data_IF_846871470687
#
_entry.id   IF_846871470687
#
_cell.length_a   1.000
_cell.length_b   1.000
_cell.length_c   1.000
_cell.angle_alpha   90.00
_cell.angle_beta   90.00
_cell.angle_gamma   90.00
#
_symmetry.space_group_name_H-M   'P 1'
#
loop_
_entity.id
_entity.type
_entity.pdbx_description
1 polymer ?
#
# COMPACT_ATOMS: atom_id res chain seq x y z
N UNK A 1 13.28 -16.07 46.57
CA UNK A 1 14.18 -14.86 46.08
C UNK A 1 14.51 -14.96 44.90
N UNK A 2 14.33 -13.68 44.23
CA UNK A 2 13.30 -12.69 44.16
C UNK A 2 12.35 -12.06 43.33
N UNK A 3 10.65 -11.94 43.34
CA UNK A 3 10.13 -10.87 43.71
C UNK A 3 11.16 -9.81 43.30
N UNK A 4 10.44 -9.44 42.00
CA UNK A 4 10.34 -8.06 41.66
C UNK A 4 10.75 -7.62 40.10
N UNK A 5 10.02 -7.78 39.14
CA UNK A 5 9.77 -7.48 37.77
C UNK A 5 8.52 -7.28 37.22
N UNK A 6 7.46 -6.95 37.84
CA UNK A 6 6.00 -6.27 37.31
C UNK A 6 6.42 -4.71 37.68
N UNK A 7 6.46 -4.07 36.51
CA UNK A 7 6.23 -2.56 37.05
C UNK A 7 6.92 -1.80 35.75
N UNK A 8 7.57 -2.16 34.59
CA UNK A 8 8.22 -2.16 33.26
C UNK A 8 7.21 -1.59 31.79
N UNK A 9 6.47 -2.51 31.89
CA UNK A 9 6.04 -2.55 30.18
C UNK A 9 4.33 -2.11 30.43
N UNK A 10 3.82 -1.38 29.85
CA UNK A 10 2.71 -0.71 29.76
C UNK A 10 1.68 -0.45 28.63
N UNK A 11 2.73 -1.28 27.57
CA UNK A 11 1.75 -1.30 26.20
C UNK A 11 1.74 -2.53 26.02
N UNK A 12 1.07 -2.87 24.81
CA UNK A 12 0.44 -4.14 24.04
C UNK A 12 2.10 -4.84 23.40
N UNK A 13 2.96 -3.39 22.63
CA UNK A 13 4.76 -3.47 22.22
C UNK A 13 4.89 -4.50 22.88
N UNK A 14 4.58 -4.46 24.20
CA UNK A 14 5.92 -5.51 25.40
C UNK A 14 5.56 -6.77 25.50
N UNK A 15 3.81 -6.77 25.44
CA UNK A 15 3.64 -8.22 25.49
C UNK A 15 4.27 -9.11 24.37
N UNK A 16 4.06 -8.63 22.82
CA UNK A 16 4.64 -9.05 21.51
C UNK A 16 6.22 -9.50 21.67
N UNK A 17 7.37 -8.94 22.33
CA UNK A 17 8.48 -8.81 22.99
C UNK A 17 8.28 -9.88 23.60
N UNK A 18 7.91 -10.12 24.99
CA UNK A 18 7.52 -11.08 25.89
C UNK A 18 7.21 -12.02 25.66
N UNK A 19 6.42 -12.51 24.06
CA UNK A 19 5.97 -13.42 23.69
C UNK A 19 7.28 -14.38 22.71
N UNK A 20 8.06 -13.65 22.32
CA UNK A 20 9.43 -13.86 21.60
C UNK A 20 10.41 -14.80 22.67
N UNK A 21 10.55 -14.14 23.84
CA UNK A 21 11.69 -14.32 24.62
C UNK A 21 11.16 -15.39 25.66
N UNK A 22 9.58 -15.99 26.11
CA UNK A 22 9.23 -16.99 26.65
C UNK A 22 9.43 -18.23 25.90
N UNK A 23 9.49 -18.08 24.61
CA UNK A 23 10.01 -19.14 23.23
C UNK A 23 10.85 -19.45 23.02
N UNK A 24 12.19 -18.75 23.79
CA UNK A 24 13.43 -18.67 23.49
C UNK A 24 13.79 -18.55 21.97
N UNK A 25 13.12 -17.76 21.28
CA UNK A 25 13.56 -16.72 19.74
C UNK A 25 13.98 -15.64 20.51
N UNK A 26 15.41 -15.13 19.83
CA UNK A 26 15.67 -14.00 20.02
C UNK A 26 14.86 -12.61 18.82
N UNK A 27 14.80 -11.44 19.18
CA UNK A 27 13.88 -10.69 18.70
C UNK A 27 14.59 -8.92 19.12
N UNK A 28 14.39 -8.36 18.29
CA UNK A 28 14.61 -6.53 18.73
C UNK A 28 13.57 -5.76 18.02
N UNK A 29 13.27 -4.65 19.26
CA UNK A 29 12.71 -3.79 18.62
C UNK A 29 13.67 -2.92 17.31
N UNK A 30 12.94 -2.48 16.46
CA UNK A 30 13.48 -1.58 15.04
C UNK A 30 13.18 0.04 16.30
N UNK A 31 13.87 0.76 15.45
CA UNK A 31 13.60 2.28 15.65
C UNK A 31 12.40 3.25 15.27
N UNK A 32 11.81 2.53 15.05
CA UNK A 32 9.92 2.68 13.96
C UNK A 32 9.27 1.42 14.95
N UNK A 33 9.67 0.81 16.44
CA UNK A 33 9.26 0.39 17.19
C UNK A 33 8.12 -1.03 16.56
N UNK A 34 8.87 -1.28 15.75
CA UNK A 34 8.39 -2.78 15.56
C UNK A 34 9.39 -4.12 15.96
N UNK A 35 8.78 -4.99 16.16
CA UNK A 35 9.54 -6.17 16.79
C UNK A 35 9.76 -6.98 15.57
N UNK A 36 11.17 -7.29 15.72
CA UNK A 36 11.79 -7.85 14.32
C UNK A 36 12.54 -9.29 15.10
N UNK A 37 11.80 -10.64 14.32
CA UNK A 37 12.82 -11.46 14.72
C UNK A 37 13.91 -11.96 14.37
N UNK A 38 14.86 -12.44 15.20
CA UNK A 38 16.63 -13.11 15.08
C UNK A 38 16.56 -14.24 14.42
N UNK A 39 16.81 -14.35 13.24
CA UNK A 39 16.87 -16.27 12.68
C UNK A 39 17.98 -16.51 13.76
N UNK A 40 17.84 -18.07 13.90
CA UNK A 40 18.50 -18.84 14.55
C UNK A 40 20.03 -19.28 14.34
N UNK A 41 20.02 -18.89 12.90
CA UNK A 41 21.59 -19.10 11.95
C UNK A 41 22.21 -17.89 12.64
N UNK A 42 22.49 -16.92 13.37
CA UNK A 42 23.10 -16.03 13.71
C UNK A 42 23.56 -16.72 15.05
N UNK A 43 24.40 -17.49 15.27
CA UNK A 43 25.34 -17.71 16.93
C UNK A 43 26.35 -16.92 17.07
N UNK A 44 26.24 -15.38 17.07
CA UNK A 44 26.75 -14.86 17.95
C UNK A 44 26.39 -13.46 18.80
N UNK A 45 26.90 -13.86 20.11
CA UNK A 45 26.36 -13.04 20.86
C UNK A 45 26.32 -11.27 20.67
N UNK A 46 25.70 -10.58 21.33
CA UNK A 46 25.92 -8.90 20.92
C UNK A 46 26.70 -8.10 21.61
N UNK A 47 27.82 -7.81 20.62
CA UNK A 47 28.57 -6.81 20.92
C UNK A 47 28.34 -5.99 19.91
N UNK A 48 27.53 -4.92 19.93
CA UNK A 48 27.27 -3.63 18.83
C UNK A 48 27.02 -3.98 17.48
N UNK A 49 26.20 -4.06 17.04
CA UNK A 49 26.06 -4.52 15.14
C UNK A 49 26.61 -3.50 14.65
N UNK A 50 27.33 -2.97 14.37
CA UNK A 50 28.16 -1.60 13.88
C UNK A 50 26.76 -1.31 12.51
N UNK A 51 26.10 0.11 12.65
CA UNK A 51 25.36 0.46 11.85
C UNK A 51 26.02 -0.18 9.76
N UNK A 52 27.48 -0.28 9.71
CA UNK A 52 27.80 -1.03 8.43
C UNK A 52 27.66 -2.41 8.27
N UNK A 53 27.46 -3.11 9.40
CA UNK A 53 26.58 -4.75 9.62
C UNK A 53 25.30 -4.74 9.56
N UNK A 54 24.55 -4.03 10.05
CA UNK A 54 23.29 -4.17 10.20
C UNK A 54 22.53 -4.13 8.89
N UNK A 55 23.11 -2.76 8.15
CA UNK A 55 23.23 -2.23 6.40
C UNK A 55 23.41 -3.20 5.39
N UNK A 56 24.62 -4.45 5.92
CA UNK A 56 25.16 -5.15 4.93
C UNK A 56 24.03 -6.89 5.31
N UNK A 57 23.88 -6.81 6.36
CA UNK A 57 22.67 -7.98 7.00
C UNK A 57 21.14 -7.74 6.13
N UNK A 58 20.98 -6.67 6.49
CA UNK A 58 19.57 -6.03 5.81
C UNK A 58 19.75 -6.11 4.11
N UNK A 59 20.76 -5.42 3.66
CA UNK A 59 21.34 -5.35 1.94
C UNK A 59 21.47 -7.03 1.99
N UNK A 60 21.34 -7.98 2.40
CA UNK A 60 21.93 -9.12 1.64
C UNK A 60 20.62 -10.31 2.00
N UNK A 61 20.20 -10.04 2.98
CA UNK A 61 18.46 -10.43 2.96
C UNK A 61 17.62 -9.71 2.35
N UNK A 62 17.59 -8.13 1.62
CA UNK A 62 17.05 -8.06 0.41
C UNK A 62 17.68 -8.37 -0.37
N UNK A 63 18.53 -8.33 -1.23
CA UNK A 63 19.43 -9.85 -2.34
C UNK A 63 18.73 -11.03 -2.76
N UNK A 64 18.42 -11.73 -1.05
CA UNK A 64 18.08 -12.77 -1.30
C UNK A 64 16.53 -13.06 -0.98
N UNK A 65 15.37 -11.57 -1.08
CA UNK A 65 14.56 -11.44 -0.93
C UNK A 65 14.59 -11.45 -3.11
N UNK A 66 15.22 -10.35 -3.00
CA UNK A 66 15.33 -9.99 -4.90
C UNK A 66 15.18 -11.19 -5.73
N UNK A 67 16.34 -12.47 -5.39
CA UNK A 67 16.56 -13.17 -5.87
C UNK A 67 15.56 -14.35 -6.16
N UNK A 68 14.72 -14.62 -5.04
CA UNK A 68 14.14 -15.51 -4.67
C UNK A 68 12.80 -15.32 -5.42
N UNK A 69 13.09 -16.48 -6.46
CA UNK A 69 11.67 -16.62 -7.53
C UNK A 69 10.45 -16.37 -7.01
N UNK A 70 9.24 -15.85 -7.82
CA UNK A 70 8.04 -15.59 -7.26
C UNK A 70 7.47 -16.55 -6.63
N UNK A 71 7.01 -16.49 -5.60
CA UNK A 71 6.15 -17.76 -4.81
C UNK A 71 5.11 -17.75 -5.65
N UNK A 72 5.67 -19.89 -6.11
CA UNK A 72 4.46 -20.36 -6.82
C UNK A 72 3.44 -20.77 -6.70
N UNK A 73 2.84 -19.95 -5.69
CA UNK A 73 1.36 -19.90 -5.41
C UNK A 73 1.22 -18.59 -4.36
N UNK A 74 0.80 -17.48 -4.95
CA UNK A 74 0.66 -16.18 -4.17
C UNK A 74 -1.08 -16.65 -3.89
N UNK A 75 -1.40 -16.16 -2.62
CA UNK A 75 -2.48 -16.10 -2.32
C UNK A 75 -3.12 -14.68 -3.00
N UNK A 76 -2.40 -13.79 -3.49
CA UNK A 76 -2.83 -12.78 -4.02
C UNK A 76 -3.30 -12.88 -5.19
N UNK A 77 -4.52 -12.58 -5.58
CA UNK A 77 -5.51 -13.24 -7.21
C UNK A 77 -5.33 -12.15 -7.82
N UNK A 78 -5.85 -11.04 -7.40
CA UNK A 78 -5.86 -9.58 -8.31
C UNK A 78 -5.27 -8.53 -8.04
N UNK A 79 -4.27 -7.56 -8.93
CA UNK A 79 -3.90 -6.77 -8.38
C UNK A 79 -4.26 -5.72 -9.13
N UNK A 80 -5.16 -4.33 -8.93
CA UNK A 80 -6.24 -3.33 -9.50
C UNK A 80 -5.02 -2.39 -9.75
N UNK A 81 -4.45 -1.70 -11.01
CA UNK A 81 -4.02 -0.16 -11.09
C UNK A 81 -5.17 0.37 -11.55
N UNK A 82 -5.10 1.55 -10.98
CA UNK A 82 -6.66 3.13 -11.56
C UNK A 82 -5.11 3.99 -11.61
N UNK A 83 -5.24 4.26 -13.15
CA UNK A 83 -4.15 5.43 -13.66
C UNK A 83 -5.31 6.52 -13.47
N UNK A 84 -4.91 7.46 -12.73
CA UNK A 84 -5.82 8.96 -12.52
C UNK A 84 -6.17 9.23 -13.43
N UNK A 85 -7.46 9.89 -13.34
CA UNK A 85 -7.98 10.93 -14.37
C UNK A 85 -8.55 10.20 -15.71
N UNK A 86 -8.91 11.16 -17.23
CA UNK A 86 -8.68 10.76 -18.21
C UNK A 86 -10.08 11.13 -18.97
N UNK A 87 -10.01 10.85 -20.20
CA UNK A 87 -10.62 11.60 -21.08
C UNK A 87 -11.14 12.94 -21.19
N UNK A 88 -12.12 13.42 -20.42
CA UNK A 88 -12.33 14.85 -20.84
C UNK A 88 -12.15 15.44 -19.23
N UNK A 89 -11.38 14.44 -18.75
CA UNK A 89 -10.62 15.10 -16.87
C UNK A 89 -9.34 14.62 -17.57
N UNK A 90 -8.63 16.33 -18.10
CA UNK A 90 -6.59 15.67 -17.52
C UNK A 90 -6.27 15.44 -16.75
N UNK A 91 -6.56 15.86 -15.50
CA UNK A 91 -6.23 16.03 -14.40
C UNK A 91 -5.11 17.24 -14.21
N UNK A 92 -4.38 17.33 -13.26
CA UNK A 92 -3.42 18.77 -13.41
C UNK A 92 -2.70 18.77 -14.58
N UNK A 93 -2.68 20.31 -15.55
CA UNK A 93 -2.29 20.48 -16.02
C UNK A 93 -0.41 21.31 -15.95
N UNK A 94 0.41 20.27 -16.26
CA UNK A 94 1.71 20.39 -15.44
C UNK A 94 2.52 21.72 -16.57
N UNK A 95 4.26 21.57 -15.97
CA UNK A 95 5.17 22.04 -16.92
C UNK A 95 5.22 21.94 -18.48
N UNK A 96 4.91 22.60 -19.52
CA UNK A 96 5.30 22.38 -20.66
C UNK A 96 3.69 21.43 -21.36
N UNK A 97 2.72 21.44 -20.66
CA UNK A 97 0.94 21.11 -21.14
C UNK A 97 0.91 20.05 -20.84
N UNK A 98 2.09 19.02 -20.41
CA UNK A 98 2.36 17.84 -20.06
C UNK A 98 0.39 17.76 -19.40
N UNK A 99 -0.34 16.59 -19.54
CA UNK A 99 -1.42 16.30 -18.64
C UNK A 99 -1.28 15.08 -17.71
N UNK A 100 -1.72 15.32 -16.57
CA UNK A 100 -1.62 14.30 -15.63
C UNK A 100 -2.28 12.81 -15.85
N UNK A 101 -3.02 12.76 -16.74
CA UNK A 101 -3.99 11.82 -17.63
C UNK A 101 -3.20 10.97 -18.39
N UNK A 102 -2.66 11.50 -19.35
CA UNK A 102 -1.69 10.77 -20.24
C UNK A 102 -0.42 10.37 -19.45
N UNK A 103 0.41 11.07 -18.40
CA UNK A 103 1.38 10.48 -17.92
C UNK A 103 1.46 9.46 -17.01
N UNK A 104 -0.07 9.51 -16.17
CA UNK A 104 0.09 8.10 -15.34
C UNK A 104 -0.48 6.98 -15.96
N UNK A 105 -1.45 7.08 -17.12
CA UNK A 105 -1.50 6.00 -17.82
C UNK A 105 -0.17 4.86 -18.39
N UNK A 106 0.61 5.75 -18.95
CA UNK A 106 1.80 5.57 -19.18
C UNK A 106 2.46 4.77 -18.15
N UNK A 107 2.46 5.44 -16.92
CA UNK A 107 3.13 4.84 -15.83
C UNK A 107 2.12 4.02 -15.20
N UNK A 108 1.03 3.45 -15.35
CA UNK A 108 0.08 2.29 -14.85
C UNK A 108 0.34 1.20 -15.74
N UNK A 109 0.57 1.65 -17.35
CA UNK A 109 0.70 0.46 -17.83
C UNK A 109 2.46 -0.30 -17.43
N UNK A 110 3.28 0.65 -17.28
CA UNK A 110 4.53 -0.03 -16.96
C UNK A 110 4.38 -0.85 -15.84
N UNK A 111 3.92 -0.27 -15.07
CA UNK A 111 3.64 -0.59 -13.30
C UNK A 111 2.54 -2.10 -13.29
N UNK A 112 1.98 -2.36 -14.40
CA UNK A 112 1.13 -3.51 -14.70
C UNK A 112 2.07 -4.55 -14.99
N UNK A 113 2.78 -4.10 -16.00
CA UNK A 113 3.55 -5.07 -16.98
C UNK A 113 4.63 -5.65 -15.44
N UNK A 114 5.65 -4.56 -15.06
CA UNK A 114 6.52 -5.03 -14.47
C UNK A 114 6.29 -6.07 -12.89
N UNK A 115 4.51 -5.57 -12.61
CA UNK A 115 4.13 -6.05 -11.24
C UNK A 115 3.62 -7.89 -11.83
N UNK A 116 3.34 -8.11 -13.52
CA UNK A 116 3.09 -9.16 -14.19
C UNK A 116 4.59 -10.21 -14.36
N UNK A 117 5.39 -9.56 -14.15
CA UNK A 117 6.98 -10.17 -14.66
C UNK A 117 7.39 -11.10 -13.04
N UNK A 118 6.89 -9.81 -12.26
CA UNK A 118 7.41 -10.36 -10.84
C UNK A 118 6.93 -11.12 -10.18
N UNK A 119 5.43 -11.49 -10.49
CA UNK A 119 4.51 -12.18 -9.91
C UNK A 119 4.20 -13.47 -10.20
N UNK A 120 3.63 -14.39 -9.31
CA UNK A 120 3.01 -15.51 -9.88
C UNK A 120 2.22 -15.20 -11.22
N UNK A 121 2.13 -16.20 -11.82
CA UNK A 121 1.40 -16.18 -13.40
C UNK A 121 -0.32 -16.23 -12.92
N UNK A 122 -0.53 -16.86 -11.77
CA UNK A 122 -1.96 -16.54 -11.41
C UNK A 122 -2.23 -15.33 -10.73
N UNK A 123 -1.35 -14.59 -10.44
CA UNK A 123 -1.76 -13.30 -10.16
C UNK A 123 -2.59 -12.21 -11.32
N UNK A 124 -3.66 -12.10 -11.16
CA UNK A 124 -3.96 -10.90 -12.17
C UNK A 124 -3.75 -9.84 -12.04
N UNK A 125 -3.01 -9.08 -13.11
CA UNK A 125 -2.83 -7.71 -12.93
C UNK A 125 -3.50 -6.80 -13.93
N UNK A 126 -4.72 -5.75 -13.55
CA UNK A 126 -5.60 -5.44 -14.56
C UNK A 126 -5.67 -3.71 -13.90
N UNK A 127 -5.68 -2.96 -15.00
CA UNK A 127 -6.29 -1.43 -15.06
C UNK A 127 -7.70 -1.16 -15.09
N UNK A 128 -7.84 0.09 -14.35
CA UNK A 128 -8.98 0.48 -14.66
C UNK A 128 -9.63 1.05 -15.96
N UNK A 129 -8.57 1.53 -16.75
CA UNK A 129 -8.70 2.04 -17.86
C UNK A 129 -7.41 1.85 -18.36
N UNK A 130 -7.14 0.94 -19.96
CA UNK A 130 -6.59 0.62 -20.60
C UNK A 130 -6.13 2.02 -21.76
N UNK A 131 -6.62 3.00 -21.88
CA UNK A 131 -6.90 4.05 -22.54
C UNK A 131 -7.05 5.30 -22.29
N UNK A 132 -7.17 6.41 -23.32
CA UNK A 132 -7.64 7.78 -22.80
C UNK A 132 -9.39 7.68 -22.43
N UNK A 133 -9.82 7.03 -21.52
CA UNK A 133 -11.28 7.01 -21.66
C UNK A 133 -11.47 7.48 -19.61
N UNK A 134 -12.45 8.87 -19.75
CA UNK A 134 -13.21 8.84 -18.54
C UNK A 134 -13.63 8.00 -17.75
N UNK A 135 -13.88 7.88 -16.53
CA UNK A 135 -13.97 7.09 -15.40
C UNK A 135 -14.68 7.52 -13.94
N UNK A 136 -15.29 7.98 -13.87
CA UNK A 136 -15.58 8.08 -12.41
C UNK A 136 -15.22 7.62 -11.28
N UNK A 137 -15.03 8.55 -9.98
CA UNK A 137 -14.54 7.68 -9.13
C UNK A 137 -15.45 6.64 -8.50
N UNK A 138 -16.87 6.34 -8.64
CA UNK A 138 -17.95 6.05 -8.04
C UNK A 138 -17.60 4.15 -9.12
N UNK A 139 -17.50 4.47 -10.70
CA UNK A 139 -16.74 3.42 -11.26
C UNK A 139 -15.39 2.55 -10.99
N UNK A 140 -14.65 3.60 -10.98
CA UNK A 140 -13.30 3.09 -10.57
C UNK A 140 -13.94 2.16 -9.22
N UNK A 141 -14.27 2.63 -8.19
CA UNK A 141 -14.29 1.88 -7.08
C UNK A 141 -15.40 0.33 -7.15
N UNK A 142 -16.59 0.48 -7.92
CA UNK A 142 -16.92 -0.22 -8.59
C UNK A 142 -16.28 -1.81 -9.34
N UNK A 143 -15.35 -1.12 -9.90
CA UNK A 143 -14.54 -1.60 -11.04
C UNK A 143 -13.51 -2.74 -10.12
N UNK A 144 -12.89 -2.28 -9.27
CA UNK A 144 -12.13 -2.92 -8.27
C UNK A 144 -12.73 -3.82 -7.28
N UNK A 145 -13.66 -3.36 -6.89
CA UNK A 145 -14.64 -4.76 -6.22
C UNK A 145 -15.38 -5.44 -6.57
N UNK A 146 -15.64 -5.39 -8.01
CA UNK A 146 -16.24 -6.56 -8.79
C UNK A 146 -15.22 -6.70 -9.39
N UNK A 147 -14.26 -6.83 -9.59
CA UNK A 147 -12.86 -7.52 -9.98
C UNK A 147 -12.11 -8.52 -8.93
N UNK A 148 -12.64 -8.26 -8.01
CA UNK A 148 -12.31 -9.32 -6.55
C UNK A 148 -13.53 -10.47 -5.95
N UNK A 149 -14.82 -9.94 -6.61
CA UNK A 149 -16.28 -10.47 -6.24
C UNK A 149 -16.75 -9.99 -4.99
N UNK A 150 -16.58 -8.96 -4.31
CA UNK A 150 -16.98 -8.24 -3.25
C UNK A 150 -18.67 -8.63 -3.47
N UNK A 151 -19.36 -9.47 -2.15
CA UNK A 151 -20.50 -9.49 -1.94
C UNK A 151 -20.78 -10.81 -2.62
N UNK A 152 -19.58 -11.81 -2.98
CA UNK A 152 -19.82 -13.17 -4.03
C UNK A 152 -19.25 -14.70 -3.11
N UNK A 153 -19.79 -15.64 -3.39
CA UNK A 153 -19.23 -16.90 -3.02
C UNK A 153 -17.90 -16.98 -3.31
N UNK A 154 -17.24 -16.33 -4.39
CA UNK A 154 -16.09 -16.29 -4.73
C UNK A 154 -15.00 -15.33 -4.86
N UNK A 155 -15.19 -14.61 -3.78
CA UNK A 155 -14.02 -13.51 -3.17
C UNK A 155 -12.88 -13.52 -3.38
N UNK A 156 -12.46 -13.02 -3.61
CA UNK A 156 -10.69 -13.47 -4.06
C UNK A 156 -9.80 -12.17 -3.20
N UNK A 157 -8.65 -12.23 -2.76
CA UNK A 157 -8.13 -11.43 -2.09
C UNK A 157 -6.87 -10.58 -3.02
N UNK A 158 -7.63 -9.17 -3.51
CA UNK A 158 -6.81 -8.23 -4.02
C UNK A 158 -6.51 -6.97 -3.47
N UNK A 159 -5.79 -6.02 -4.67
CA UNK A 159 -4.77 -5.30 -4.04
C UNK A 159 -5.85 -3.79 -4.87
N UNK A 160 -5.31 -2.76 -4.30
CA UNK A 160 -5.55 -1.59 -5.14
C UNK A 160 -4.45 -0.77 -4.75
N UNK A 161 -4.08 -0.11 -6.24
CA UNK A 161 -2.67 0.96 -6.58
C UNK A 161 -3.54 1.99 -7.91
N UNK A 162 -3.76 3.48 -7.30
CA UNK A 162 -3.82 4.60 -7.72
C UNK A 162 -2.52 5.30 -7.90
N UNK A 163 -2.51 5.41 -8.86
CA UNK A 163 -1.45 6.29 -10.02
C UNK A 163 -1.86 7.52 -10.56
N UNK A 164 -0.58 8.83 -9.79
CA UNK A 164 -1.18 10.32 -9.66
C UNK A 164 0.22 11.00 -9.97
N UNK A 165 -0.26 11.79 -10.15
CA UNK A 165 0.91 13.03 -10.31
C UNK A 165 1.06 14.49 -9.99
N UNK A 166 1.28 14.44 -8.59
CA UNK A 166 0.66 15.96 -7.75
C UNK A 166 0.88 17.06 -8.69
N UNK A 167 -0.03 18.10 -7.93
CA UNK A 167 0.72 19.54 -8.69
C UNK A 167 -0.05 20.64 -7.56
N UNK A 168 1.19 21.29 -7.63
CA UNK A 168 1.14 22.80 -6.99
C UNK A 168 1.22 24.04 -7.56
N UNK A 169 0.64 25.11 -6.93
CA UNK A 169 0.20 26.62 -7.05
C UNK A 169 2.16 27.03 -7.04
N UNK A 170 2.81 26.36 -6.01
CA UNK A 170 4.05 26.60 -5.52
C UNK A 170 5.25 25.56 -6.79
N UNK A 171 5.66 26.13 -7.77
CA UNK A 171 6.42 25.50 -8.39
C UNK A 171 7.41 24.50 -8.16
N UNK A 172 8.01 24.89 -6.80
CA UNK A 172 9.31 24.78 -6.12
C UNK A 172 9.15 23.29 -5.57
N UNK A 173 7.48 22.97 -5.53
CA UNK A 173 7.48 21.78 -4.64
C UNK A 173 8.07 20.99 -5.52
N UNK A 174 7.98 19.62 -4.48
CA UNK A 174 8.63 18.58 -5.05
C UNK A 174 8.65 17.52 -4.69
N UNK A 175 8.91 16.03 -5.06
CA UNK A 175 8.66 15.08 -4.56
C UNK A 175 7.80 13.98 -4.82
N UNK A 176 7.61 12.35 -4.30
CA UNK A 176 6.93 11.78 -4.41
C UNK A 176 6.25 11.65 -2.92
N UNK A 177 5.21 11.15 -3.08
CA UNK A 177 4.08 10.64 -1.43
C UNK A 177 3.30 9.36 -2.14
N UNK A 178 3.09 8.40 -0.84
CA UNK A 178 2.02 7.32 -0.56
C UNK A 178 1.36 7.81 0.13
N UNK A 179 -0.03 7.21 -0.44
CA UNK A 179 -1.19 7.49 0.43
C UNK A 179 -2.17 6.24 0.87
N UNK A 180 -2.66 6.68 1.80
CA UNK A 180 -3.71 5.45 1.91
C UNK A 180 -4.69 6.07 3.02
N UNK A 181 -6.03 5.19 3.48
CA UNK A 181 -7.19 5.65 4.12
C UNK A 181 -6.96 5.53 5.41
N UNK A 182 -7.01 6.82 5.51
CA UNK A 182 -7.40 7.22 7.39
C UNK A 182 -8.33 6.51 8.46
N UNK A 183 -7.87 6.14 9.85
CA UNK A 183 -8.73 5.65 10.64
C UNK A 183 -10.41 6.01 11.11
N UNK A 184 -10.37 7.07 11.06
CA UNK A 184 -11.31 7.62 10.90
C UNK A 184 -12.36 7.91 10.03
N UNK A 185 -12.38 7.44 8.70
CA UNK A 185 -12.69 7.40 7.80
C UNK A 185 -12.96 6.13 7.13
N UNK A 186 -12.55 4.95 8.07
CA UNK A 186 -12.62 3.73 8.00
C UNK A 186 -14.81 3.66 8.57
N UNK A 187 -14.41 4.31 9.23
CA UNK A 187 -16.02 4.14 9.53
C UNK A 187 -17.07 4.34 8.35
N UNK A 188 -16.59 5.50 7.54
CA UNK A 188 -17.65 6.05 6.38
C UNK A 188 -17.34 4.61 5.47
N UNK A 189 -16.36 4.15 5.18
CA UNK A 189 -15.82 2.43 4.11
C UNK A 189 -16.73 1.61 4.66
N UNK A 190 -16.95 1.67 6.21
CA UNK A 190 -17.22 0.15 6.50
C UNK A 190 -19.17 0.70 6.49
N UNK A 191 -19.48 1.54 6.43
CA UNK A 191 -20.91 2.33 6.26
C UNK A 191 -21.14 1.80 4.88
N UNK A 192 -20.32 2.31 3.82
CA UNK A 192 -20.15 2.21 2.30
C UNK A 192 -20.76 0.76 2.12
N UNK A 193 -19.76 -0.25 2.44
CA UNK A 193 -19.66 -2.05 2.47
C UNK A 193 -21.46 -2.33 3.35
N UNK A 194 -21.32 -2.59 4.35
CA UNK A 194 -22.55 -2.66 4.85
C UNK A 194 -24.08 -1.99 3.81
N UNK A 195 -23.85 -0.97 3.83
CA UNK A 195 -24.83 -0.62 2.54
C UNK A 195 -25.62 -1.35 1.51
N UNK A 196 -23.67 -1.84 0.91
CA UNK A 196 -23.63 -2.56 -0.48
C UNK A 196 -24.18 -4.41 -0.41
N UNK A 197 -24.61 -4.99 0.88
CA UNK A 197 -24.82 -6.40 1.57
C UNK A 197 -25.93 -5.86 2.28
N UNK A 198 -26.87 -5.20 1.71
CA UNK A 198 -28.40 -5.21 2.39
C UNK A 198 -28.25 -4.86 3.84
N UNK A 199 -27.00 -4.49 4.63
CA UNK A 199 -27.11 -5.28 5.66
C UNK A 199 -27.35 -3.48 6.74
N UNK A 200 -27.72 -2.81 6.04
CA UNK A 200 -27.90 -1.08 6.55
C UNK A 200 -29.03 -0.42 5.99
N UNK A 201 -30.01 -0.20 6.40
CA UNK A 201 -31.08 0.50 6.43
C UNK A 201 -30.76 2.28 6.32
N UNK A 202 -30.70 2.50 5.21
CA UNK A 202 -30.33 3.85 4.36
C UNK A 202 -31.38 4.96 4.58
N UNK A 203 -31.35 6.08 5.62
CA UNK A 203 -32.10 6.99 5.66
C UNK A 203 -31.64 8.19 5.04
N UNK A 204 -31.39 8.47 3.60
CA UNK A 204 -31.06 9.59 2.69
C UNK A 204 -30.81 10.69 3.27
N UNK A 205 -32.41 11.28 3.64
CA UNK A 205 -33.12 12.55 3.44
C UNK A 205 -32.11 13.17 5.37
N UNK A 206 -32.12 12.24 5.98
CA UNK A 206 -31.36 12.63 7.26
C UNK A 206 -29.78 12.41 7.93
N UNK A 207 -29.22 11.42 7.02
CA UNK A 207 -27.42 11.16 6.96
C UNK A 207 -27.51 10.17 8.29
N UNK A 208 -28.89 9.46 8.45
CA UNK A 208 -29.15 8.14 9.72
C UNK A 208 -28.30 6.79 9.00
N UNK A 209 -27.93 6.40 9.58
CA UNK A 209 -27.39 4.97 9.07
C UNK A 209 -28.20 3.88 10.20
N UNK A 210 -29.21 3.23 9.84
CA UNK A 210 -29.05 2.07 11.20
C UNK A 210 -28.37 0.78 10.61
N UNK A 211 -27.33 0.36 11.36
CA UNK A 211 -27.47 -1.48 11.13
C UNK A 211 -28.43 -2.39 11.48
N UNK A 212 -28.72 -3.53 10.14
CA UNK A 212 -29.82 -4.18 10.21
C UNK A 212 -29.61 -5.12 11.36
N UNK A 213 -28.43 -5.61 11.41
CA UNK A 213 -27.49 -6.49 12.02
C UNK A 213 -26.28 -5.80 12.74
N UNK A 214 -26.10 -5.68 14.12
CA UNK A 214 -25.01 -5.03 15.00
C UNK A 214 -23.93 -5.99 14.79
N UNK A 215 -23.77 -7.27 14.52
CA UNK A 215 -22.46 -8.15 14.11
C UNK A 215 -21.79 -7.85 13.59
N UNK A 216 -22.63 -8.26 12.27
CA UNK A 216 -22.40 -7.59 10.58
C UNK A 216 -21.72 -5.91 10.76
N UNK A 217 -22.26 -5.25 11.18
CA UNK A 217 -21.57 -3.94 11.46
C UNK A 217 -20.01 -3.75 12.16
N UNK A 218 -19.71 -4.83 12.88
CA UNK A 218 -18.55 -5.37 13.71
C UNK A 218 -17.48 -5.86 13.06
N UNK A 219 -17.80 -7.13 11.98
CA UNK A 219 -17.38 -7.21 11.14
C UNK A 219 -16.66 -6.74 10.00
N UNK A 220 -17.62 -5.73 9.45
CA UNK A 220 -16.74 -4.90 8.56
C UNK A 220 -16.20 -4.03 8.81
N UNK A 221 -16.62 -3.29 10.13
CA UNK A 221 -15.37 -2.04 10.78
C UNK A 221 -14.08 -3.25 10.55
N UNK A 222 -14.31 -4.41 11.62
CA UNK A 222 -12.78 -5.26 11.65
C UNK A 222 -12.04 -5.42 10.15
N UNK A 223 -12.40 -5.45 8.96
CA UNK A 223 -12.07 -5.76 8.01
C UNK A 223 -11.43 -4.19 7.60
N UNK A 224 -12.11 -3.77 7.21
CA UNK A 224 -11.44 -2.28 6.86
C UNK A 224 -10.39 -1.53 7.64
N UNK A 225 -10.58 -1.96 9.08
CA UNK A 225 -9.60 -1.53 9.87
C UNK A 225 -8.45 -2.74 9.51
N UNK A 226 -8.25 -3.67 9.02
CA UNK A 226 -7.49 -4.22 8.71
C UNK A 226 -6.89 -4.23 7.33
N UNK A 227 -7.82 -3.91 6.39
CA UNK A 227 -7.14 -3.41 5.01
C UNK A 227 -6.06 -2.08 5.38
N UNK A 228 -6.87 -1.50 6.23
CA UNK A 228 -6.39 0.28 6.22
C UNK A 228 -4.45 -0.38 6.85
N UNK A 229 -5.00 -1.34 7.85
CA UNK A 229 -3.25 -1.54 8.59
C UNK A 229 -2.22 -2.38 7.46
N UNK A 230 -2.75 -2.97 6.25
CA UNK A 230 -1.91 -3.49 5.49
C UNK A 230 -2.03 -2.44 4.27
N UNK A 231 -2.47 -1.21 4.19
CA UNK A 231 -2.49 -0.21 2.88
C UNK A 231 -1.54 0.25 3.82
N UNK A 232 -1.43 0.67 5.03
CA UNK A 232 0.03 1.25 5.96
C UNK A 232 1.04 0.80 5.49
N UNK A 233 1.17 -0.86 5.86
CA UNK A 233 2.78 -1.24 5.61
C UNK A 233 2.75 -1.49 3.75
N UNK A 234 1.67 -1.72 3.26
CA UNK A 234 2.52 -1.96 1.55
C UNK A 234 2.95 -0.22 1.25
N UNK A 235 1.75 0.57 2.04
CA UNK A 235 2.75 2.33 1.22
C UNK A 235 4.02 2.36 1.82
N UNK A 236 4.63 2.00 3.07
CA UNK A 236 5.68 1.92 3.55
C UNK A 236 6.50 1.01 2.90
N UNK A 237 6.21 -0.03 2.37
CA UNK A 237 7.78 -0.94 1.40
C UNK A 237 7.15 -0.18 -0.17
N UNK A 238 6.28 0.35 -0.35
CA UNK A 238 6.72 1.04 -1.71
C UNK A 238 7.31 2.51 -1.92
N UNK A 239 7.43 3.12 -0.76
CA UNK A 239 8.02 4.37 -0.28
C UNK A 239 9.34 3.82 0.09
N UNK A 240 9.68 2.67 0.58
CA UNK A 240 10.89 2.50 1.01
C UNK A 240 11.93 2.18 -0.53
N UNK A 241 11.15 1.25 -1.52
CA UNK A 241 11.87 1.25 -2.56
C UNK A 241 11.94 2.51 -3.55
N UNK A 242 10.95 3.21 -3.57
CA UNK A 242 11.10 3.93 -4.75
C UNK A 242 12.88 4.83 -4.20
N UNK A 243 12.62 5.31 -2.50
CA UNK A 243 13.91 6.09 -1.95
C UNK A 243 14.92 5.14 -2.51
N UNK A 244 14.97 4.36 -2.63
CA UNK A 244 16.46 3.59 -2.42
C UNK A 244 16.74 3.09 -4.14
N UNK A 245 15.92 2.53 -5.15
CA UNK A 245 16.23 2.55 -6.39
C UNK A 245 15.59 3.17 -7.37
N UNK A 246 15.10 4.44 -7.09
CA UNK A 246 15.24 5.67 -8.39
C UNK A 246 16.14 6.32 -8.21
N UNK A 247 16.88 6.90 -9.38
CA UNK A 247 17.62 7.61 -9.47
C UNK A 247 16.39 9.62 -9.73
N UNK A 248 17.87 10.31 -8.70
CA UNK A 248 17.48 11.11 -8.46
C UNK A 248 16.04 11.77 -8.18
N UNK A 249 15.40 10.79 -7.54
CA UNK A 249 13.67 10.98 -6.84
C UNK A 249 14.21 12.11 -5.69
N UNK A 250 12.90 12.87 -5.55
CA UNK A 250 13.19 13.77 -3.80
C UNK A 250 12.02 13.01 -3.26
N UNK A 251 12.61 12.72 -2.05
CA UNK A 251 11.78 12.49 -1.05
C UNK A 251 11.01 13.26 -0.16
N UNK A 252 9.12 13.24 0.07
CA UNK A 252 8.97 14.52 0.99
C UNK A 252 9.36 14.32 2.57
N UNK A 253 8.96 15.32 2.75
CA UNK A 253 9.11 15.01 4.70
C UNK A 253 8.05 14.40 5.42
N UNK A 254 6.90 14.13 4.55
CA UNK A 254 6.09 12.62 4.91
C UNK A 254 5.59 12.43 3.99
N UNK A 255 6.28 11.41 3.59
CA UNK A 255 5.85 10.46 1.90
C UNK A 255 4.84 9.79 2.04
N UNK A 256 4.88 9.16 3.58
CA UNK A 256 3.64 8.12 3.41
C UNK A 256 2.80 8.88 4.61
N UNK A 257 1.54 9.50 4.26
CA UNK A 257 0.07 9.94 4.49
C UNK A 257 -0.96 9.05 4.29
N UNK A 258 -1.88 9.40 5.69
CA UNK A 258 -2.72 9.35 5.38
C UNK A 258 -3.84 10.43 4.94
N UNK A 259 -4.96 9.97 3.95
CA UNK A 259 -5.84 10.90 3.19
C UNK A 259 -7.08 10.90 2.69
N UNK A 260 -7.80 11.76 2.37
CA UNK A 260 -9.18 11.93 1.73
C UNK A 260 -9.35 11.50 0.69
N UNK A 261 -8.46 10.79 -0.15
CA UNK A 261 -9.04 10.38 -1.52
C UNK A 261 -10.05 9.39 -1.80
N UNK A 262 -11.01 9.87 -2.19
CA UNK A 262 -12.22 9.52 -2.19
C UNK A 262 -12.50 7.60 -3.33
N UNK A 263 -11.46 7.73 -4.21
CA UNK A 263 -11.15 6.28 -5.29
C UNK A 263 -10.37 5.32 -3.76
N UNK A 264 -10.22 5.93 -2.91
CA UNK A 264 -9.73 4.92 -1.89
C UNK A 264 -10.59 4.53 -0.73
N UNK A 265 -11.49 5.43 -0.92
CA UNK A 265 -12.88 5.09 0.25
C UNK A 265 -13.57 3.73 0.05
N UNK A 266 -13.65 4.06 -1.62
CA UNK A 266 -15.04 3.00 -2.11
C UNK A 266 -14.40 1.30 -2.62
N UNK A 267 -12.85 1.25 -2.60
CA UNK A 267 -12.33 0.24 -2.28
C UNK A 267 -12.30 -0.66 -1.54
N UNK A 268 -12.66 -2.10 -1.29
CA UNK A 268 -12.76 -2.70 -0.50
C UNK A 268 -11.85 -3.98 -0.42
N UNK A 269 -10.92 -3.26 -0.28
CA UNK A 269 -9.31 -4.08 -0.41
C UNK A 269 -8.39 -3.61 0.36
N UNK A 270 -6.53 -3.95 0.59
CA UNK A 270 -6.00 -2.47 1.03
C UNK A 270 -5.75 -1.95 -0.32
N UNK A 271 -5.33 -0.41 -0.20
CA UNK A 271 -5.66 0.12 -1.34
C UNK A 271 -4.13 1.04 -0.96
N UNK A 272 -3.46 1.72 -1.77
CA UNK A 272 -2.67 3.28 -1.89
C UNK A 272 -2.70 3.99 -3.05
N UNK A 273 -2.48 5.13 -3.15
CA UNK A 273 -2.48 5.91 -3.93
C UNK A 273 -0.69 6.62 -4.00
N UNK A 274 -0.29 6.63 -5.28
CA UNK A 274 1.00 6.63 -5.28
C UNK A 274 1.08 8.21 -6.21
N UNK A 275 1.11 9.34 -5.51
CA UNK A 275 1.89 10.56 -6.07
C UNK A 275 3.04 10.80 -6.58
N UNK A 276 3.73 10.14 -8.15
CA UNK A 276 4.73 9.99 -8.14
C UNK A 276 5.69 11.12 -8.27
N UNK A 277 5.23 12.32 -8.29
CA UNK A 277 5.84 13.77 -8.41
C UNK A 277 5.02 15.18 -8.74
N UNK A 278 6.17 15.64 -8.30
CA UNK A 278 5.16 17.47 -9.11
C UNK A 278 4.90 17.63 -10.64
N UNK A 279 3.83 17.34 -10.82
CA UNK A 279 3.88 17.70 -12.61
C UNK A 279 4.16 19.47 -13.17
N UNK A 280 3.52 20.33 -11.66
CA UNK A 280 3.64 21.86 -12.31
C UNK A 280 5.08 22.05 -11.98
N UNK A 281 6.17 20.67 -11.42
CA UNK A 281 7.47 21.27 -11.15
C UNK A 281 8.40 21.06 -12.34
N UNK A 282 9.00 22.46 -13.11
CA UNK A 282 9.95 21.95 -14.21
C UNK A 282 10.82 20.97 -14.11
N UNK A 283 11.81 20.55 -13.31
CA UNK A 283 12.37 19.16 -12.79
C UNK A 283 11.46 18.14 -13.05
N UNK A 284 10.52 17.97 -12.23
CA UNK A 284 10.24 16.95 -12.12
C UNK A 284 9.33 16.49 -13.21
N UNK A 285 8.31 17.39 -13.79
CA UNK A 285 8.02 17.19 -15.21
C UNK A 285 8.57 16.68 -16.42
N UNK A 286 10.03 16.95 -16.43
CA UNK A 286 10.89 16.72 -16.88
C UNK A 286 11.37 15.20 -16.76
N UNK A 287 11.53 14.59 -15.66
CA UNK A 287 11.81 13.45 -14.89
C UNK A 287 10.55 12.52 -15.58
N UNK A 288 9.50 12.55 -15.31
CA UNK A 288 7.71 12.08 -15.47
C UNK A 288 7.71 12.28 -16.91
N UNK A 289 8.42 13.00 -17.66
CA UNK A 289 8.56 12.64 -19.09
C UNK A 289 9.27 11.72 -19.87
N UNK A 290 10.37 11.48 -18.88
CA UNK A 290 11.31 10.38 -19.37
C UNK A 290 11.00 8.98 -18.95
N UNK A 291 11.05 8.01 -20.37
CA UNK A 291 10.86 6.75 -20.42
C UNK A 291 11.61 5.70 -19.21
N UNK A 292 12.62 6.18 -19.06
CA UNK A 292 13.92 5.80 -18.25
C UNK A 292 13.35 5.66 -16.69
N UNK A 293 13.39 7.36 -16.50
CA UNK A 293 12.34 7.25 -14.88
C UNK A 293 11.19 6.72 -14.74
N UNK A 294 10.07 6.66 -15.48
CA UNK A 294 8.83 6.41 -15.19
C UNK A 294 9.33 4.76 -15.32
N UNK A 295 9.98 4.06 -16.03
CA UNK A 295 10.42 2.46 -15.55
C UNK A 295 10.90 2.35 -14.35
N UNK A 296 11.96 3.51 -13.97
CA UNK A 296 12.70 3.42 -12.84
C UNK A 296 11.69 3.48 -11.56
N UNK A 297 10.68 4.09 -11.94
CA UNK A 297 9.66 4.39 -11.05
C UNK A 297 8.94 3.37 -10.69
N UNK A 298 8.51 2.89 -11.73
CA UNK A 298 6.65 1.95 -11.70
C UNK A 298 7.90 0.42 -11.12
N UNK A 299 8.97 0.48 -11.77
CA UNK A 299 9.96 -0.88 -10.83
C UNK A 299 9.71 -0.88 -9.67
N UNK A 300 10.25 0.69 -9.24
CA UNK A 300 10.84 0.36 -7.45
C UNK A 300 8.88 0.37 -6.63
N UNK A 301 8.02 1.06 -7.51
CA UNK A 301 6.53 0.53 -6.67
C UNK A 301 6.74 -0.27 -6.93
N UNK A 302 6.48 -1.51 -7.87
CA UNK A 302 6.59 -2.68 -8.03
C UNK A 302 7.12 -3.85 -7.37
N UNK A 303 8.43 -3.30 -6.53
CA UNK A 303 9.07 -3.95 -5.87
C UNK A 303 8.85 -4.25 -4.57
N UNK A 304 8.27 -2.57 -3.85
CA UNK A 304 7.53 -2.69 -3.02
C UNK A 304 6.19 -3.11 -2.79
N UNK A 305 5.26 -3.55 -4.08
CA UNK A 305 4.22 -4.12 -3.64
C UNK A 305 4.67 -5.58 -3.48
N UNK A 306 5.46 -6.14 -3.91
CA UNK A 306 6.22 -7.54 -4.34
C UNK A 306 6.76 -7.73 -2.86
N UNK A 307 7.40 -6.87 -2.26
CA UNK A 307 7.53 -7.09 -0.80
C UNK A 307 6.36 -7.09 0.10
N UNK A 308 5.68 -6.53 -0.16
CA UNK A 308 4.11 -6.17 0.66
C UNK A 308 3.31 -8.01 0.44
N UNK A 309 3.27 -8.62 -0.54
CA UNK A 309 3.14 -9.75 -1.41
C UNK A 309 3.65 -10.89 -0.49
N UNK A 310 5.03 -10.84 -0.86
CA UNK A 310 5.91 -11.96 -0.16
C UNK A 310 5.81 -12.17 1.42
N UNK A 311 5.07 -10.48 2.26
CA UNK A 311 5.22 -11.07 3.66
C UNK A 311 3.88 -11.16 4.08
N UNK A 312 3.00 -11.06 3.09
CA UNK A 312 1.71 -11.66 3.50
C UNK A 312 1.37 -13.04 2.85
N UNK A 313 2.13 -13.68 1.84
CA UNK A 313 2.50 -14.82 1.87
C UNK A 313 2.95 -16.00 2.95
N UNK A 314 3.61 -15.08 3.93
CA UNK A 314 4.39 -15.64 4.46
C UNK A 314 3.72 -15.67 6.18
N UNK A 315 2.76 -14.89 6.06
CA UNK A 315 1.99 -14.83 7.09
C UNK A 315 0.87 -15.49 7.16
N UNK A 316 0.51 -15.82 5.48
CA UNK A 316 -0.63 -16.53 5.40
C UNK A 316 -1.95 -15.79 5.61
N UNK A 317 -1.86 -14.62 5.09
CA UNK A 317 -2.49 -13.18 5.26
C UNK A 317 -2.42 -12.81 7.02
N UNK A 318 -3.14 -11.99 7.26
CA UNK A 318 -3.01 -11.04 8.68
C UNK A 318 -3.75 -11.50 9.99
N UNK A 319 -4.08 -12.80 9.60
CA UNK A 319 -6.12 -12.86 10.08
C UNK A 319 -5.99 -14.31 10.92
N UNK A 320 -4.99 -15.12 10.92
CA UNK A 320 -4.67 -16.25 11.16
C UNK A 320 -4.21 -16.30 12.78
#
# INVERSE_FOLDING_TARGET
MNRLLPLLFKNERDAALLSFIERGDRAYLSRNGVVVPVPRTLDTAPDAVSNKTARNIERSERFIIAQSAPPADTTIDVIIIDPGHGGRDPGAIGYSDIREKDLVLDAAILLRDALTRALSPRTKVVLTRGEDAFMSLEERSLYANNAVGIGTKEQKNGLFISVHANASFNRSSRGFEVYFVSAEESSEAARAVASFENSVAVDFERNRYTYTNYAEGIYYKMIIEQYQKESSMMSGFVEEEISLSVKDVVKRTKPVQSALFYVLKGVLMPAVLVEIGFITNPVEAKLLSSKEYQEQMMQAVAAGVVRYVRLFEKTKGFTQ
#
